data_IF_884445733583
#
_entry.id   IF_884445733583
#
_cell.length_a   1.000
_cell.length_b   1.000
_cell.length_c   1.000
_cell.angle_alpha   90.00
_cell.angle_beta   90.00
_cell.angle_gamma   90.00
#
_symmetry.space_group_name_H-M   'P 1'
#
loop_
_entity.id
_entity.type
_entity.pdbx_description
1 polymer ?
#
# COMPACT_ATOMS: atom_id res chain seq x y z
N UNK A 1 5.36 20.13 -10.47
CA UNK A 1 5.98 20.06 -9.71
C UNK A 1 7.11 18.74 -9.58
N UNK A 2 8.32 18.74 -9.19
CA UNK A 2 8.83 17.39 -8.84
C UNK A 2 7.92 17.13 -7.80
N UNK A 3 7.48 15.68 -8.01
CA UNK A 3 6.96 14.95 -6.83
C UNK A 3 7.96 14.54 -5.66
N UNK A 4 8.37 15.30 -4.95
CA UNK A 4 8.93 15.02 -3.49
C UNK A 4 8.68 14.07 -3.23
N UNK A 5 7.92 13.21 -2.71
CA UNK A 5 7.43 12.07 -2.47
C UNK A 5 8.26 10.39 -3.18
N UNK A 6 7.78 10.59 -4.71
CA UNK A 6 8.83 9.89 -5.50
C UNK A 6 10.27 10.11 -5.64
N UNK A 7 10.94 11.02 -5.08
CA UNK A 7 12.25 10.96 -5.21
C UNK A 7 12.73 10.79 -3.93
N UNK A 8 12.54 10.74 -2.56
CA UNK A 8 12.57 10.33 -1.38
C UNK A 8 12.54 9.48 -1.19
N UNK A 9 11.23 8.31 -1.95
CA UNK A 9 11.18 6.94 -1.94
C UNK A 9 12.40 6.27 -2.41
N UNK A 10 12.59 6.57 -3.90
CA UNK A 10 13.53 6.50 -4.25
C UNK A 10 14.50 6.05 -3.54
N UNK A 11 15.22 7.51 -3.50
CA UNK A 11 16.44 7.61 -2.68
C UNK A 11 16.80 6.18 -1.34
N UNK A 12 15.72 6.49 -0.38
CA UNK A 12 15.19 5.57 0.67
C UNK A 12 15.74 4.24 0.15
N UNK A 13 14.72 3.87 -0.87
CA UNK A 13 15.06 2.33 -1.58
C UNK A 13 16.63 1.95 -1.76
N UNK A 14 17.36 2.84 -2.64
CA UNK A 14 18.60 3.00 -2.91
C UNK A 14 19.71 2.77 -2.03
N UNK A 15 19.26 3.28 -0.77
CA UNK A 15 20.05 2.95 0.49
C UNK A 15 20.73 0.85 0.53
N UNK A 16 19.44 0.40 0.50
CA UNK A 16 19.70 -0.92 0.84
C UNK A 16 20.31 -1.94 -0.66
N UNK A 17 19.54 -1.30 -1.62
CA UNK A 17 20.40 -1.81 -2.86
C UNK A 17 19.87 -0.75 -3.65
N UNK A 18 21.14 -0.22 -4.22
CA UNK A 18 21.06 0.81 -5.86
C UNK A 18 20.60 -0.27 -6.88
N UNK A 19 19.49 -0.44 -7.59
CA UNK A 19 18.60 -0.63 -8.28
C UNK A 19 17.69 0.41 -9.03
N UNK A 20 17.95 0.49 -10.75
CA UNK A 20 16.99 1.37 -11.20
C UNK A 20 15.28 0.62 -11.26
N UNK A 21 15.50 -0.47 -10.97
CA UNK A 21 13.74 -1.43 -10.91
C UNK A 21 13.21 -0.95 -9.47
N UNK A 22 13.86 -0.89 -8.81
CA UNK A 22 13.37 -1.23 -7.13
C UNK A 22 13.15 0.48 -7.01
N UNK A 23 14.18 1.15 -7.29
CA UNK A 23 13.76 2.92 -7.84
C UNK A 23 12.88 3.42 -8.24
N UNK A 24 12.72 2.97 -9.27
CA UNK A 24 11.35 3.10 -9.94
C UNK A 24 10.01 2.97 -9.72
N UNK A 25 10.05 1.68 -8.74
CA UNK A 25 8.69 0.93 -8.25
C UNK A 25 8.49 1.35 -7.13
N UNK A 26 9.57 2.13 -5.84
CA UNK A 26 9.16 2.65 -4.86
C UNK A 26 8.83 3.93 -4.91
N UNK A 27 9.23 4.77 -6.11
CA UNK A 27 8.81 6.05 -6.65
C UNK A 27 7.03 5.96 -6.85
N UNK A 28 6.35 4.71 -8.15
CA UNK A 28 5.13 4.66 -8.28
C UNK A 28 4.09 3.98 -7.22
N UNK A 29 4.91 3.78 -6.15
CA UNK A 29 4.13 3.05 -4.69
C UNK A 29 3.66 4.08 -3.97
N UNK A 30 4.22 5.64 -4.33
CA UNK A 30 4.18 6.87 -3.56
C UNK A 30 2.87 7.54 -4.00
N UNK A 31 2.62 7.40 -5.25
CA UNK A 31 1.50 7.91 -6.13
C UNK A 31 0.24 6.63 -5.14
N UNK A 32 0.33 5.30 -5.04
CA UNK A 32 -0.53 4.64 -4.65
C UNK A 32 -0.91 4.94 -3.24
N UNK A 33 0.29 4.84 -2.65
CA UNK A 33 -0.04 5.17 -1.14
C UNK A 33 -1.10 6.34 -0.72
N UNK A 34 -0.47 7.80 -1.63
CA UNK A 34 -1.12 9.32 -1.08
C UNK A 34 -2.42 8.85 -1.40
N UNK A 35 -2.32 8.20 -2.91
CA UNK A 35 -4.12 8.23 -3.45
C UNK A 35 -5.10 7.06 -2.11
N UNK A 36 -4.06 6.61 -1.58
CA UNK A 36 -5.05 5.84 -0.93
C UNK A 36 -5.29 6.63 0.37
N UNK A 37 -5.41 7.63 0.73
CA UNK A 37 -5.31 8.43 1.98
C UNK A 37 -7.05 9.27 1.51
N UNK A 38 -7.03 9.27 0.29
CA UNK A 38 -8.56 9.74 -0.26
C UNK A 38 -9.43 9.31 -0.32
N UNK A 39 -10.75 9.34 0.28
CA UNK A 39 -11.98 8.82 0.09
C UNK A 39 -12.58 8.97 -1.28
N UNK A 40 -11.96 9.34 -2.76
CA UNK A 40 -12.62 9.36 -3.94
C UNK A 40 -11.86 8.58 -4.21
N UNK A 41 -12.14 7.97 -6.00
CA UNK A 41 -12.18 7.31 -6.79
C UNK A 41 -10.19 7.71 -7.29
N UNK A 42 -9.52 8.22 -6.86
CA UNK A 42 -8.37 8.53 -7.03
C UNK A 42 -7.51 7.48 -6.81
N UNK A 43 -7.85 6.58 -6.50
CA UNK A 43 -6.72 5.12 -6.08
C UNK A 43 -7.41 3.92 -7.27
N UNK A 44 -8.22 4.22 -8.22
CA UNK A 44 -8.37 3.48 -9.91
C UNK A 44 -7.47 4.56 -10.17
N UNK A 45 -7.39 5.84 -10.66
CA UNK A 45 -6.43 6.13 -11.57
C UNK A 45 -4.79 5.91 -11.10
N UNK A 46 -4.80 5.92 -9.93
CA UNK A 46 -3.15 5.38 -9.07
C UNK A 46 -3.18 3.48 -9.69
N UNK A 47 -4.00 3.16 -9.60
CA UNK A 47 -4.03 1.81 -10.01
C UNK A 47 -3.12 1.50 -11.62
N UNK A 48 -4.35 2.12 -12.22
CA UNK A 48 -3.68 2.17 -13.89
C UNK A 48 -2.88 3.33 -13.77
N UNK A 49 -1.90 4.28 -13.18
CA UNK A 49 -1.11 4.94 -13.69
C UNK A 49 0.36 3.71 -13.14
N UNK A 50 0.27 3.22 -12.12
CA UNK A 50 0.87 2.22 -11.74
C UNK A 50 1.23 0.89 -12.76
N UNK A 51 0.07 0.56 -13.23
CA UNK A 51 -0.01 -0.65 -14.38
C UNK A 51 0.88 -0.42 -14.97
N UNK A 52 0.34 1.26 -15.97
CA UNK A 52 0.90 1.40 -16.61
C UNK A 52 2.77 1.74 -16.48
N UNK A 53 3.05 2.29 -14.92
CA UNK A 53 4.11 2.19 -14.63
C UNK A 53 5.15 0.94 -14.71
N UNK A 54 4.85 -0.31 -14.39
CA UNK A 54 5.06 -1.35 -13.98
C UNK A 54 5.50 -2.36 -15.81
N UNK A 55 4.78 -1.34 -16.71
CA UNK A 55 4.98 -2.35 -18.38
C UNK A 55 3.96 -2.79 -18.35
N UNK A 56 2.52 -3.29 -17.23
CA UNK A 56 1.89 -3.96 -17.70
C UNK A 56 0.76 -3.38 -18.51
N UNK A 57 0.25 -4.71 -19.41
CA UNK A 57 -0.70 -3.97 -20.42
C UNK A 57 -1.97 -4.17 -20.04
N UNK A 58 -2.55 -5.03 -19.56
CA UNK A 58 -3.68 -5.27 -18.80
C UNK A 58 -4.36 -4.55 -17.63
N UNK A 59 -5.43 -3.76 -17.44
CA UNK A 59 -5.49 -3.26 -15.93
C UNK A 59 -5.70 -4.73 -14.83
N UNK A 60 -5.81 -3.88 -13.91
CA UNK A 60 -5.79 -5.22 -12.74
C UNK A 60 -6.98 -5.68 -12.19
N UNK A 61 -7.21 -6.63 -12.14
CA UNK A 61 -8.82 -7.70 -12.38
C UNK A 61 -9.41 -7.80 -11.13
N UNK A 62 -10.47 -6.78 -11.11
CA UNK A 62 -11.15 -6.66 -9.90
C UNK A 62 -12.26 -8.07 -9.36
N UNK A 63 -12.07 -8.33 -10.25
CA UNK A 63 -13.27 -9.90 -10.24
C UNK A 63 -12.69 -10.99 -10.26
N UNK A 64 -11.56 -11.00 -10.27
CA UNK A 64 -10.65 -12.66 -10.38
C UNK A 64 -10.46 -13.21 -8.92
N UNK A 65 -9.88 -14.49 -9.29
CA UNK A 65 -9.57 -15.50 -7.93
C UNK A 65 -8.40 -14.37 -7.17
N UNK A 66 -7.92 -14.91 -6.03
CA UNK A 66 -6.79 -14.70 -5.43
C UNK A 66 -5.62 -15.22 -6.08
N UNK A 67 -4.65 -14.76 -6.10
CA UNK A 67 -3.79 -15.74 -6.74
C UNK A 67 -2.40 -15.20 -5.83
N UNK A 68 -1.69 -16.66 -5.59
CA UNK A 68 -0.55 -16.90 -5.20
C UNK A 68 0.43 -16.64 -6.19
N UNK A 69 1.47 -15.90 -5.35
CA UNK A 69 2.96 -15.47 -6.51
C UNK A 69 3.83 -15.53 -5.54
N UNK A 70 4.99 -15.91 -6.58
CA UNK A 70 6.83 -15.61 -6.07
C UNK A 70 7.41 -14.93 -5.39
N UNK A 71 8.09 -15.19 -5.11
CA UNK A 71 9.15 -14.00 -4.15
C UNK A 71 9.62 -13.03 -5.23
N UNK A 72 9.23 -12.89 -6.65
CA UNK A 72 10.20 -12.37 -7.52
C UNK A 72 8.94 -10.94 -8.18
N UNK A 73 9.34 -9.84 -7.77
CA UNK A 73 8.73 -8.55 -8.09
C UNK A 73 7.89 -9.15 -9.55
N UNK A 74 8.47 -9.52 -10.23
CA UNK A 74 7.98 -9.17 -11.60
C UNK A 74 6.63 -10.57 -11.64
N UNK A 75 6.73 -11.37 -10.86
CA UNK A 75 5.17 -12.61 -10.21
C UNK A 75 4.49 -11.72 -8.85
N UNK A 76 5.26 -10.85 -8.11
CA UNK A 76 3.97 -10.87 -7.35
C UNK A 76 3.10 -9.12 -7.59
N UNK A 77 3.54 -8.41 -8.16
CA UNK A 77 2.78 -7.07 -8.83
C UNK A 77 1.85 -7.64 -9.25
N UNK A 78 1.33 -8.09 -10.04
CA UNK A 78 0.60 -8.24 -11.10
C UNK A 78 -1.07 -8.63 -9.96
N UNK A 79 -0.67 -9.92 -9.15
CA UNK A 79 -1.58 -10.34 -8.58
C UNK A 79 -1.29 -9.60 -7.12
N UNK A 80 -0.54 -8.54 -6.54
CA UNK A 80 -0.56 -7.78 -5.90
C UNK A 80 -2.04 -6.41 -6.11
N UNK A 81 -1.65 -5.68 -7.17
CA UNK A 81 -2.40 -5.05 -7.79
C UNK A 81 -3.93 -5.76 -8.38
N UNK A 82 -3.77 -6.61 -8.76
CA UNK A 82 -5.64 -7.36 -8.75
C UNK A 82 -5.94 -7.26 -7.18
N UNK A 83 -5.42 -7.66 -6.26
CA UNK A 83 -5.76 -7.72 -4.80
C UNK A 83 -6.43 -6.07 -4.42
N UNK A 84 -5.43 -5.08 -4.86
CA UNK A 84 -5.61 -3.89 -4.19
C UNK A 84 -6.93 -3.60 -4.96
N UNK A 85 -6.95 -3.16 -6.55
CA UNK A 85 -7.92 -3.09 -7.25
C UNK A 85 -9.41 -3.98 -6.88
N UNK A 86 -9.26 -5.21 -6.52
CA UNK A 86 -10.68 -5.95 -5.94
C UNK A 86 -10.92 -5.48 -4.48
N UNK A 87 -10.28 -5.00 -4.04
CA UNK A 87 -10.56 -4.67 -2.01
C UNK A 87 -10.66 -3.51 -2.01
N UNK A 88 -10.46 -2.62 -3.08
CA UNK A 88 -10.74 -0.82 -3.18
C UNK A 88 -11.93 -0.88 -4.03
N UNK A 89 -12.15 -1.60 -5.37
CA UNK A 89 -13.19 -1.36 -5.67
C UNK A 89 -15.03 -1.21 -4.68
N UNK A 90 -15.16 0.01 -5.58
CA UNK A 90 -16.56 0.27 -5.03
C UNK A 90 -17.64 -0.35 -5.31
N UNK A 91 -17.52 -1.65 -6.05
CA UNK A 91 -18.06 -2.62 -6.36
C UNK A 91 -18.35 -3.46 -5.13
N UNK A 92 -17.33 -3.89 -3.88
CA UNK A 92 -17.69 -4.48 -3.09
C UNK A 92 -17.43 -4.03 -1.65
N UNK A 93 -18.06 -4.34 -0.96
CA UNK A 93 -17.74 -3.80 0.73
C UNK A 93 -16.51 -3.51 0.81
N UNK A 94 -15.81 -2.43 1.32
CA UNK A 94 -15.04 -2.02 1.31
C UNK A 94 -14.71 -2.22 2.90
N UNK A 95 -14.26 -3.67 3.27
CA UNK A 95 -13.77 -3.88 4.28
C UNK A 95 -12.71 -4.40 3.99
N UNK A 96 -11.64 -3.98 4.54
CA UNK A 96 -10.25 -4.08 4.91
C UNK A 96 -9.62 -5.32 5.16
N UNK A 97 -10.42 -6.06 6.20
CA UNK A 97 -10.34 -7.04 6.78
C UNK A 97 -10.51 -8.59 6.03
N UNK A 98 -11.66 -8.38 5.13
CA UNK A 98 -11.77 -9.23 3.92
C UNK A 98 -10.86 -9.54 3.11
N UNK A 99 -9.89 -8.25 3.02
CA UNK A 99 -8.91 -8.46 1.51
C UNK A 99 -7.40 -8.73 2.35
N UNK A 100 -7.32 -8.23 3.65
CA UNK A 100 -6.40 -8.76 4.28
C UNK A 100 -6.23 -10.95 4.26
N UNK A 101 -7.35 -10.77 4.93
CA UNK A 101 -7.43 -11.97 5.28
C UNK A 101 -7.19 -13.01 4.43
N UNK A 102 -8.14 -12.85 2.87
CA UNK A 102 -7.80 -13.83 1.71
C UNK A 102 -6.21 -13.36 1.49
N UNK A 103 -5.28 -12.34 1.49
CA UNK A 103 -3.86 -12.35 1.05
C UNK A 103 -3.38 -13.44 2.42
N UNK A 104 -3.85 -13.50 3.51
CA UNK A 104 -3.05 -14.29 4.37
C UNK A 104 -3.54 -15.88 3.99
N UNK A 105 -4.77 -16.04 3.59
CA UNK A 105 -5.40 -17.74 3.34
C UNK A 105 -4.30 -18.20 1.62
N UNK A 106 -4.01 -17.33 0.67
CA UNK A 106 -3.89 -17.41 -0.72
C UNK A 106 -2.19 -17.81 -0.50
N UNK A 107 -1.95 -17.58 0.79
CA UNK A 107 -0.24 -18.37 0.56
C UNK A 107 0.87 -17.16 -0.33
N UNK A 108 1.62 -18.21 -0.26
CA UNK A 108 3.10 -17.42 -1.21
C UNK A 108 3.57 -16.14 -0.51
N UNK A 109 3.56 -14.98 -1.20
CA UNK A 109 4.42 -14.40 -0.51
C UNK A 109 3.21 -12.79 0.50
N UNK A 110 2.36 -14.03 0.72
CA UNK A 110 1.67 -12.79 2.07
C UNK A 110 1.92 -12.25 2.84
N UNK A 111 3.30 -12.40 3.41
CA UNK A 111 3.78 -11.14 4.22
C UNK A 111 3.65 -10.31 3.46
N UNK A 112 4.84 -9.96 2.41
CA UNK A 112 5.25 -8.58 1.72
C UNK A 112 3.84 -8.37 1.03
N UNK A 113 3.21 -9.06 0.77
CA UNK A 113 1.59 -8.56 -0.16
C UNK A 113 0.61 -7.79 0.70
N UNK A 114 0.90 -8.51 1.73
CA UNK A 114 -0.09 -8.15 3.20
C UNK A 114 0.71 -6.69 4.01
N UNK A 115 2.01 -6.76 3.90
CA UNK A 115 2.31 -5.72 4.55
C UNK A 115 1.80 -4.13 3.30
N UNK A 116 2.03 -4.41 2.16
CA UNK A 116 1.72 -3.52 1.16
C UNK A 116 -0.01 -3.08 1.17
N UNK A 117 -0.63 -4.33 1.15
CA UNK A 117 -1.90 -4.39 0.81
C UNK A 117 -2.84 -3.67 2.15
N UNK A 118 -1.90 -3.94 3.41
CA UNK A 118 -2.22 -3.64 5.17
C UNK A 118 -2.19 -1.49 4.39
N UNK A 119 -1.50 -1.25 4.14
CA UNK A 119 -0.98 0.53 4.16
C UNK A 119 -1.89 0.66 3.16
N UNK A 120 -2.26 0.03 1.89
CA UNK A 120 -3.28 1.00 1.15
C UNK A 120 -4.66 0.43 1.73
N UNK A 121 -5.28 -0.82 2.38
CA UNK A 121 -6.53 -0.64 2.86
C UNK A 121 -6.71 -0.05 4.16
N UNK A 122 -5.80 -0.20 4.56
CA UNK A 122 -5.48 0.23 6.41
C UNK A 122 -5.98 2.01 5.76
N UNK A 123 -4.52 2.63 5.38
CA UNK A 123 -5.39 3.85 5.34
C UNK A 123 -6.65 4.41 4.45
N UNK A 124 -7.23 3.57 3.75
CA UNK A 124 -8.84 4.22 2.90
C UNK A 124 -9.88 3.70 3.99
N UNK A 125 -9.76 2.81 4.90
CA UNK A 125 -10.67 2.01 5.87
C UNK A 125 -10.61 3.18 7.34
N UNK A 126 -9.24 3.79 7.80
CA UNK A 126 -9.33 4.16 9.07
C UNK A 126 -8.99 3.72 10.10
N UNK A 127 -8.70 3.34 11.25
CA UNK A 127 -8.10 2.38 12.11
C UNK A 127 -9.13 2.33 12.60
N UNK A 128 -10.52 3.37 12.83
CA UNK A 128 -11.89 2.85 13.36
C UNK A 128 -12.60 1.59 12.86
N UNK A 129 -12.69 1.66 11.70
CA UNK A 129 -12.84 0.25 10.91
C UNK A 129 -12.02 -0.77 10.82
N UNK A 130 -10.43 -0.54 11.43
CA UNK A 130 -9.87 -2.31 11.40
C UNK A 130 -10.40 -2.89 12.71
N UNK A 131 -10.66 -4.35 12.54
CA UNK A 131 -10.51 -5.35 13.91
C UNK A 131 -9.72 -4.57 14.84
N UNK A 132 -9.63 -5.01 16.06
CA UNK A 132 -8.97 -4.50 17.52
C UNK A 132 -8.06 -6.03 16.83
N UNK A 133 -8.49 -7.52 16.89
CA UNK A 133 -7.75 -8.10 16.69
C UNK A 133 -6.52 -8.24 15.91
N UNK A 134 -6.52 -7.41 14.75
CA UNK A 134 -5.62 -7.15 13.81
C UNK A 134 -4.10 -6.40 14.88
N UNK A 135 -4.76 -5.55 15.86
CA UNK A 135 -3.73 -4.81 17.01
C UNK A 135 -3.42 -5.76 17.54
N UNK A 136 -4.10 -6.28 18.37
CA UNK A 136 -3.76 -7.14 20.02
C UNK A 136 -3.40 -8.17 19.32
N UNK A 137 -3.00 -8.66 18.51
CA UNK A 137 -2.06 -9.63 17.79
C UNK A 137 -0.74 -9.38 17.96
N UNK A 138 -0.18 -7.90 17.71
CA UNK A 138 1.24 -7.62 17.57
C UNK A 138 2.13 -7.49 18.87
N UNK A 139 3.33 -8.09 18.57
CA UNK A 139 4.26 -8.66 19.71
C UNK A 139 4.53 -6.97 19.92
N UNK A 140 4.75 -5.94 18.99
CA UNK A 140 5.08 -4.70 18.93
C UNK A 140 4.54 -3.50 19.25
N UNK A 141 3.20 -3.89 19.43
CA UNK A 141 2.07 -3.30 19.15
C UNK A 141 2.23 -1.61 19.59
N UNK A 142 2.75 -1.51 21.01
CA UNK A 142 2.75 -0.53 22.02
C UNK A 142 3.94 0.33 20.87
N UNK A 143 5.01 -0.36 20.77
CA UNK A 143 6.37 0.78 20.26
C UNK A 143 6.17 1.38 18.72
N UNK A 144 4.94 0.20 17.78
CA UNK A 144 4.17 0.83 16.60
C UNK A 144 3.55 2.13 16.88
N UNK A 145 3.00 2.20 18.13
CA UNK A 145 2.07 3.03 17.86
C UNK A 145 2.44 4.31 18.79
N UNK A 146 3.61 4.37 19.33
CA UNK A 146 4.80 5.99 19.63
C UNK A 146 5.32 6.00 18.54
N UNK A 147 5.71 5.52 17.35
CA UNK A 147 6.72 5.60 16.27
C UNK A 147 5.27 6.26 15.43
N UNK A 148 4.37 5.40 14.86
CA UNK A 148 3.03 6.69 14.37
C UNK A 148 3.13 7.90 14.93
N UNK A 149 2.79 7.75 16.25
CA UNK A 149 2.38 9.19 16.84
C UNK A 149 3.42 9.96 16.43
N UNK A 150 4.13 9.60 16.57
CA UNK A 150 5.93 10.39 16.77
C UNK A 150 6.06 10.86 15.31
N UNK A 151 5.89 10.04 14.04
CA UNK A 151 5.94 10.29 12.88
C UNK A 151 4.85 11.40 12.93
N UNK A 152 3.36 11.23 12.51
CA UNK A 152 2.28 12.23 12.79
C UNK A 152 2.25 13.30 13.61
N UNK A 153 3.45 13.51 14.62
CA UNK A 153 3.30 15.01 14.93
C UNK A 153 4.63 15.44 14.45
N UNK A 154 5.67 14.71 14.26
CA UNK A 154 7.18 15.21 13.50
C UNK A 154 6.31 16.13 11.80
N UNK A 155 5.52 15.36 11.26
CA UNK A 155 4.58 15.63 9.88
C UNK A 155 3.69 17.00 9.58
N UNK A 156 3.14 16.42 10.89
CA UNK A 156 1.72 17.54 10.86
C UNK A 156 1.95 18.63 11.96
N UNK A 157 2.90 18.54 12.94
CA UNK A 157 3.22 19.64 14.31
C UNK A 157 4.50 20.43 13.81
N UNK A 158 4.93 20.43 12.65
CA UNK A 158 5.98 21.29 12.38
C UNK A 158 5.31 22.72 11.41
N UNK A 159 3.91 22.73 10.33
CA UNK A 159 2.83 23.38 10.37
C UNK A 159 2.81 24.69 11.57
N UNK A 160 2.80 24.35 12.67
CA UNK A 160 2.37 25.34 13.70
C UNK A 160 3.39 26.65 14.59
N UNK A 161 4.90 26.49 13.60
CA UNK A 161 5.65 27.32 13.87
C UNK A 161 5.64 28.66 12.97
N UNK A 162 5.02 28.86 12.01
CA UNK A 162 4.79 29.95 11.24
C UNK A 162 3.17 31.06 11.99
N UNK A 163 3.27 31.42 13.16
CA UNK A 163 2.35 32.29 13.23
C UNK A 163 2.60 33.60 14.48
#
# INVERSE_FOLDING_TARGET
EVDVGAEEASQTAAVTRSSPVLEMYSSIWTDLIMASLHSDDSIEEALNQATKGFGMRQKPRENGRDEMSACYLQGSIPTMLDMIAKYTSSSRTNDAWTGLLANANVGGENVHRGSVLGAVLGARAGVENMPAELFDGLHDRDAISEEIDAFVRAVLGSNDQEL
#
